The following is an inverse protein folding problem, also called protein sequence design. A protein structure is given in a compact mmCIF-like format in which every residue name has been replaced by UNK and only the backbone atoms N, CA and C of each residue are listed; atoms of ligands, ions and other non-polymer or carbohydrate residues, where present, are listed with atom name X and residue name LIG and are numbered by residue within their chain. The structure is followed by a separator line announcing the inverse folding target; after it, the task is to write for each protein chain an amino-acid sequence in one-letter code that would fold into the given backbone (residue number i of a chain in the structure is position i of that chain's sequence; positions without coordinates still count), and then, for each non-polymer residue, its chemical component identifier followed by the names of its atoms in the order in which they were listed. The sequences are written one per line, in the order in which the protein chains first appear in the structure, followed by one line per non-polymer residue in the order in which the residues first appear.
data_IF_496145030634
#
_entry.id   IF_496145030634
#
_cell.length_a   1.000
_cell.length_b   1.000
_cell.length_c   1.000
_cell.angle_alpha   90.00
_cell.angle_beta   90.00
_cell.angle_gamma   90.00
#
_symmetry.space_group_name_H-M   'P 1'
#
loop_
_entity.id
_entity.type
_entity.pdbx_description
1 polymer ?
#
# COMPACT_ATOMS: atom_id res chain seq x y z
N UNK A 1 47.78 -17.62 -13.24
CA UNK A 1 46.45 -18.20 -12.23
C UNK A 1 46.23 -17.29 -11.43
N UNK A 2 44.92 -16.45 -11.23
CA UNK A 2 44.71 -15.95 -10.22
C UNK A 2 44.09 -16.24 -8.98
N UNK A 3 44.94 -16.14 -8.01
CA UNK A 3 44.94 -16.78 -6.75
C UNK A 3 43.20 -16.19 -6.17
N UNK A 4 42.40 -16.93 -5.56
CA UNK A 4 41.27 -15.88 -5.07
C UNK A 4 41.52 -15.00 -3.78
N UNK A 5 40.95 -14.14 -3.66
CA UNK A 5 41.42 -13.47 -2.46
C UNK A 5 40.58 -13.89 -1.38
N UNK A 6 40.65 -14.53 -0.13
CA UNK A 6 40.11 -14.64 1.18
C UNK A 6 40.00 -13.36 2.25
N UNK A 7 38.94 -12.87 2.17
CA UNK A 7 38.11 -11.59 2.72
C UNK A 7 38.85 -11.39 4.64
N UNK A 8 38.63 -13.20 4.63
CA UNK A 8 39.05 -13.13 6.32
C UNK A 8 40.18 -13.19 6.65
N UNK A 9 41.02 -13.00 5.97
CA UNK A 9 42.76 -13.10 6.03
C UNK A 9 43.28 -11.73 5.60
N UNK A 10 42.28 -10.54 5.20
CA UNK A 10 42.86 -9.60 5.48
C UNK A 10 42.99 -8.55 6.26
N UNK A 11 43.55 -7.36 6.36
CA UNK A 11 43.57 -6.40 7.49
C UNK A 11 42.50 -5.47 7.32
N UNK A 12 42.03 -4.87 8.64
CA UNK A 12 41.17 -3.77 8.14
C UNK A 12 41.12 -2.73 6.55
N UNK A 13 42.56 -2.17 6.76
CA UNK A 13 42.94 -1.52 5.93
C UNK A 13 42.97 -1.77 4.59
N UNK A 14 43.13 -3.32 4.25
CA UNK A 14 43.08 -3.98 3.44
C UNK A 14 41.79 -4.17 3.04
N UNK A 15 41.04 -4.32 3.94
CA UNK A 15 39.27 -4.68 3.44
C UNK A 15 38.31 -3.21 2.88
N UNK A 16 39.10 -1.93 3.45
CA UNK A 16 39.08 -0.92 2.88
C UNK A 16 39.28 -0.57 1.90
N UNK A 17 40.47 -0.82 1.12
CA UNK A 17 40.94 -0.83 0.23
C UNK A 17 40.36 -1.84 -1.05
N UNK A 18 39.99 -2.91 -1.04
CA UNK A 18 39.15 -4.00 -1.39
C UNK A 18 37.75 -3.13 -1.75
N UNK A 19 37.25 -2.64 -1.27
CA UNK A 19 36.13 -1.46 -0.39
C UNK A 19 36.36 -0.52 -1.75
N UNK A 20 37.27 0.37 -1.62
CA UNK A 20 37.61 1.34 -2.54
C UNK A 20 37.46 0.87 -4.12
N UNK A 21 38.09 -0.43 -4.11
CA UNK A 21 38.16 -1.04 -5.58
C UNK A 21 37.11 -1.22 -6.29
N UNK A 22 36.10 -1.87 -5.12
CA UNK A 22 35.04 -2.86 -5.25
C UNK A 22 33.86 -2.57 -5.00
N UNK A 23 33.10 -0.89 -5.18
CA UNK A 23 32.47 -0.59 -4.00
C UNK A 23 30.72 -1.65 -3.86
N UNK A 24 31.06 -2.51 -5.00
CA UNK A 24 29.65 -3.70 -4.63
C UNK A 24 29.69 -4.88 -3.85
N UNK A 25 30.96 -5.15 -3.64
CA UNK A 25 31.47 -6.00 -2.84
C UNK A 25 30.71 -6.09 -1.69
N UNK A 26 29.37 -6.44 -0.83
CA UNK A 26 28.85 -6.30 0.03
C UNK A 26 29.19 -7.43 0.85
N UNK A 27 30.36 -8.79 0.68
CA UNK A 27 30.67 -9.31 1.63
C UNK A 27 31.86 -8.65 2.25
N UNK A 28 32.94 -8.08 1.68
CA UNK A 28 33.82 -7.25 2.36
C UNK A 28 33.16 -6.10 3.30
N UNK A 29 32.86 -5.39 2.79
CA UNK A 29 31.61 -4.45 3.53
C UNK A 29 30.96 -5.01 4.74
N UNK A 30 30.33 -6.53 4.86
CA UNK A 30 29.77 -7.11 5.93
C UNK A 30 31.38 -6.99 6.78
N UNK A 31 32.65 -7.63 6.25
CA UNK A 31 33.72 -8.18 7.27
C UNK A 31 33.80 -7.09 8.06
N UNK A 32 34.01 -5.84 7.38
CA UNK A 32 34.59 -4.46 7.57
C UNK A 32 33.69 -4.22 8.65
N UNK A 33 32.37 -4.20 8.97
CA UNK A 33 31.23 -3.58 9.48
C UNK A 33 31.54 -4.57 11.04
N UNK A 34 31.39 -5.78 10.64
CA UNK A 34 31.60 -6.55 11.92
C UNK A 34 32.95 -6.16 12.63
N UNK A 35 33.91 -6.62 12.51
CA UNK A 35 35.20 -6.12 12.71
C UNK A 35 34.96 -4.80 13.44
N UNK A 36 34.39 -3.59 12.88
CA UNK A 36 34.53 -2.22 13.37
C UNK A 36 33.19 -2.23 14.52
N UNK A 37 32.57 -3.42 14.30
CA UNK A 37 31.57 -3.39 15.57
C UNK A 37 32.16 -4.31 16.78
N UNK A 38 32.97 -5.25 16.34
CA UNK A 38 33.73 -5.45 17.49
C UNK A 38 34.99 -4.65 18.23
N UNK A 39 35.26 -3.87 17.40
CA UNK A 39 36.13 -2.87 17.71
C UNK A 39 35.10 -1.52 18.61
N UNK A 40 34.34 -1.61 18.62
CA UNK A 40 32.88 -0.81 19.22
C UNK A 40 33.31 0.92 18.41
N UNK A 41 33.97 0.67 16.85
CA UNK A 41 33.86 1.77 16.33
C UNK A 41 33.55 1.99 14.87
N UNK A 42 32.64 1.48 15.07
CA UNK A 42 31.19 1.27 13.82
C UNK A 42 30.33 2.95 13.91
N UNK A 43 30.88 3.70 13.01
CA UNK A 43 29.66 4.55 12.75
C UNK A 43 28.41 4.43 12.50
N UNK A 44 27.92 5.36 12.27
CA UNK A 44 25.97 5.04 11.50
C UNK A 44 26.29 5.62 9.94
N UNK A 45 27.39 6.21 10.30
CA UNK A 45 27.44 6.83 8.13
C UNK A 45 28.17 5.33 7.68
N UNK A 46 28.90 4.17 8.39
CA UNK A 46 29.46 3.52 8.00
C UNK A 46 28.49 2.45 8.20
N UNK A 47 27.68 2.27 8.63
CA UNK A 47 26.64 1.03 8.45
C UNK A 47 25.07 1.91 7.67
N UNK A 48 24.85 2.75 7.54
CA UNK A 48 24.25 3.17 6.45
C UNK A 48 24.94 2.97 4.74
N UNK A 49 25.85 3.69 4.76
CA UNK A 49 26.61 3.38 3.23
C UNK A 49 26.65 1.49 2.86
N UNK A 50 26.99 0.64 4.13
CA UNK A 50 27.18 -0.98 3.89
C UNK A 50 25.52 -0.93 3.83
N UNK A 51 24.75 -0.44 4.52
CA UNK A 51 23.30 -0.89 3.94
C UNK A 51 22.87 -0.70 2.78
N UNK A 52 23.29 0.42 2.04
CA UNK A 52 22.59 0.52 0.52
C UNK A 52 23.37 -0.59 -0.57
N UNK A 53 24.90 -1.33 -0.10
CA UNK A 53 25.18 -1.92 -0.73
C UNK A 53 25.19 -3.40 -0.88
N UNK A 54 23.90 -3.78 0.20
CA UNK A 54 23.79 -5.02 0.72
C UNK A 54 22.06 -5.22 0.22
N UNK A 55 22.24 -6.65 -0.59
CA UNK A 55 20.95 -7.25 -0.92
C UNK A 55 19.81 -7.50 0.09
N UNK A 56 20.53 -7.88 1.38
CA UNK A 56 19.41 -7.79 2.38
C UNK A 56 20.32 -7.53 3.79
N UNK A 57 19.60 -6.82 3.86
CA UNK A 57 19.61 -5.69 5.29
C UNK A 57 19.44 -6.42 6.59
N UNK A 58 18.65 -7.53 6.74
CA UNK A 58 18.56 -8.01 7.82
C UNK A 58 20.09 -8.59 8.27
N UNK A 59 20.79 -9.25 7.83
CA UNK A 59 22.00 -9.42 8.53
C UNK A 59 22.75 -8.62 8.96
N UNK A 60 22.49 -7.27 8.26
CA UNK A 60 23.18 -6.33 9.21
C UNK A 60 22.61 -5.88 10.48
N UNK A 61 21.33 -5.86 10.45
CA UNK A 61 20.39 -5.87 11.53
C UNK A 61 20.76 -6.72 12.73
N UNK A 62 20.61 -7.53 12.46
CA UNK A 62 21.14 -9.20 13.07
C UNK A 62 22.84 -8.98 14.16
N UNK A 63 23.38 -8.33 13.06
CA UNK A 63 25.11 -7.57 13.52
C UNK A 63 24.77 -6.63 14.66
N UNK A 64 23.64 -5.74 14.18
CA UNK A 64 23.97 -4.31 15.27
C UNK A 64 23.14 -4.59 16.18
N UNK A 65 21.87 -5.99 16.13
CA UNK A 65 21.15 -5.87 17.32
C UNK A 65 21.47 -7.33 17.95
N UNK A 66 22.13 -7.62 17.75
CA UNK A 66 22.60 -9.49 18.59
C UNK A 66 22.82 -9.12 19.79
N UNK A 67 23.53 -8.17 20.68
CA UNK A 67 23.09 -7.98 22.15
C UNK A 67 21.71 -7.79 22.49
N UNK A 68 21.42 -7.13 21.51
CA UNK A 68 19.60 -6.31 21.99
C UNK A 68 18.79 -7.81 21.73
N UNK A 69 18.33 -8.61 23.22
CA UNK A 69 17.42 -9.58 22.76
C UNK A 69 15.91 -8.69 23.08
N UNK A 70 15.21 -8.36 22.22
CA UNK A 70 13.81 -8.04 22.57
C UNK A 70 13.29 -8.66 23.39
N UNK A 71 12.79 -8.15 24.33
CA UNK A 71 11.73 -9.17 25.01
C UNK A 71 10.29 -9.21 24.65
N UNK A 72 10.69 -10.16 23.54
CA UNK A 72 9.40 -10.68 22.73
C UNK A 72 8.13 -11.56 23.69
N UNK A 73 8.02 -11.65 25.32
CA UNK A 73 7.08 -12.13 26.25
C UNK A 73 6.13 -10.99 25.59
N UNK A 74 4.84 -11.81 25.99
CA UNK A 74 3.49 -11.21 26.00
C UNK A 74 3.10 -10.51 27.26
N UNK A 75 4.08 -9.55 27.76
CA UNK A 75 3.93 -9.12 28.78
C UNK A 75 2.62 -8.07 28.80
N UNK A 76 2.74 -7.54 28.07
CA UNK A 76 1.84 -5.73 27.60
C UNK A 76 0.93 -6.35 26.07
N UNK A 77 0.08 -7.46 26.22
CA UNK A 77 -0.55 -7.93 25.28
C UNK A 77 -2.19 -7.45 25.42
N UNK A 78 -2.36 -7.47 26.71
CA UNK A 78 -3.53 -6.90 27.40
C UNK A 78 -3.66 -5.29 27.22
N UNK A 79 -2.33 -4.50 27.50
CA UNK A 79 -2.33 -3.43 27.15
C UNK A 79 -2.90 -2.42 25.82
N UNK A 80 -1.92 -3.66 24.55
CA UNK A 80 -1.70 -3.69 23.28
C UNK A 80 -3.35 -4.05 22.74
N UNK A 81 -3.82 -5.44 23.05
CA UNK A 81 -5.31 -5.44 22.69
C UNK A 81 -5.89 -3.96 23.09
N UNK A 82 -5.71 -3.72 24.13
CA UNK A 82 -6.95 -2.36 24.63
C UNK A 82 -6.92 -1.30 23.74
N UNK A 83 -5.21 -0.85 23.65
CA UNK A 83 -5.20 -0.08 22.58
C UNK A 83 -5.59 -0.34 20.95
N UNK A 84 -5.57 -1.17 20.33
CA UNK A 84 -6.11 -1.42 19.27
C UNK A 84 -7.64 -2.09 19.23
N UNK A 85 -8.20 -2.84 19.76
CA UNK A 85 -8.99 -3.50 19.85
C UNK A 85 -10.22 -2.90 21.16
N UNK A 86 -10.38 -1.28 21.15
CA UNK A 86 -11.57 -0.90 22.12
C UNK A 86 -13.12 -2.00 22.82
N UNK A 87 -13.01 -2.52 23.81
CA UNK A 87 -13.92 -3.29 24.50
C UNK A 87 -15.66 -2.99 23.42
N UNK A 88 -15.85 -1.52 23.15
CA UNK A 88 -16.58 -1.54 23.23
C UNK A 88 -16.49 -1.29 21.47
N UNK A 89 -17.62 -1.70 20.61
CA UNK A 89 -17.30 -1.88 18.81
C UNK A 89 -17.99 0.04 18.78
N UNK A 90 -16.56 0.42 18.29
CA UNK A 90 -16.86 1.49 17.89
C UNK A 90 -17.96 1.84 16.83
N UNK A 91 -19.27 2.53 17.19
CA UNK A 91 -20.59 2.80 16.31
C UNK A 91 -19.57 2.59 14.85
N UNK A 92 -20.13 2.06 13.52
CA UNK A 92 -19.49 1.63 12.59
C UNK A 92 -19.63 2.80 12.09
N UNK A 93 -18.18 3.70 11.71
CA UNK A 93 -18.62 4.68 10.60
C UNK A 93 -18.68 3.97 9.39
N UNK A 94 -19.35 5.15 9.17
CA UNK A 94 -20.20 4.95 7.67
C UNK A 94 -18.47 5.11 6.81
N UNK A 95 -18.32 4.41 6.21
CA UNK A 95 -17.55 4.57 5.17
C UNK A 95 -17.63 5.33 4.45
N UNK A 96 -16.84 6.71 4.17
CA UNK A 96 -16.99 7.38 3.40
C UNK A 96 -16.15 7.44 2.24
N UNK A 97 -17.32 7.18 0.94
CA UNK A 97 -16.32 6.75 -0.16
C UNK A 97 -15.88 7.85 -1.47
N UNK A 98 -14.76 8.47 -1.66
CA UNK A 98 -14.53 9.27 -2.34
C UNK A 98 -14.33 8.50 -4.02
N UNK A 99 -14.96 9.70 -5.10
CA UNK A 99 -14.76 9.16 -6.34
C UNK A 99 -14.07 10.20 -6.58
N UNK A 100 -12.80 9.88 -7.45
CA UNK A 100 -12.11 10.50 -8.45
C UNK A 100 -12.33 11.74 -8.91
N UNK A 101 -12.89 13.15 -8.71
CA UNK A 101 -13.14 13.88 -9.60
C UNK A 101 -14.76 14.32 -8.59
N UNK A 102 -14.70 13.64 -8.15
CA UNK A 102 -16.12 14.56 -6.77
C UNK A 102 -15.34 15.13 -5.69
N UNK A 103 -16.68 15.53 -5.29
CA UNK A 103 -16.51 16.46 -3.96
C UNK A 103 -15.90 15.81 -2.39
N UNK A 104 -14.36 16.76 -2.16
CA UNK A 104 -14.20 15.74 -1.30
C UNK A 104 -14.48 16.38 0.01
N UNK A 105 -15.69 16.97 0.13
CA UNK A 105 -16.12 17.10 1.69
C UNK A 105 -17.36 16.98 1.41
N UNK A 106 -18.41 16.34 2.66
CA UNK A 106 -19.49 16.04 2.94
C UNK A 106 -20.55 17.11 3.05
N UNK A 107 -21.62 17.40 2.70
CA UNK A 107 -22.59 18.37 3.17
C UNK A 107 -22.30 18.63 4.49
N UNK A 108 -21.80 17.92 5.46
CA UNK A 108 -21.78 17.91 6.79
C UNK A 108 -20.70 19.22 7.46
N UNK A 109 -19.58 18.60 6.30
CA UNK A 109 -18.58 19.41 6.85
C UNK A 109 -18.92 20.77 5.41
N UNK A 110 -19.51 21.39 4.36
CA UNK A 110 -19.68 22.38 3.94
C UNK A 110 -20.26 23.42 5.02
N UNK A 111 -21.25 22.42 5.80
CA UNK A 111 -22.41 23.40 6.79
C UNK A 111 -21.74 23.44 8.12
N UNK A 112 -20.64 22.90 8.55
CA UNK A 112 -19.84 23.17 9.74
C UNK A 112 -18.92 24.53 9.43
N UNK A 113 -18.77 24.70 7.90
CA UNK A 113 -17.72 26.20 7.68
C UNK A 113 -19.09 27.51 7.05
N UNK A 114 -20.13 26.95 6.67
CA UNK A 114 -20.84 27.86 6.18
C UNK A 114 -21.45 29.22 7.38
N UNK A 115 -20.57 30.14 7.19
CA UNK A 115 -21.22 31.22 8.12
C UNK A 115 -22.62 32.01 7.43
N UNK A 116 -23.45 32.38 7.94
CA UNK A 116 -24.51 33.16 8.00
C UNK A 116 -24.55 34.63 7.64
N UNK A 117 -23.37 34.68 7.34
CA UNK A 117 -22.74 35.98 6.80
C UNK A 117 -22.00 36.24 5.37
N UNK A 118 -20.97 35.06 5.35
CA UNK A 118 -20.56 34.53 3.91
C UNK A 118 -21.55 34.47 3.17
N UNK A 119 -22.00 35.99 2.43
CA UNK A 119 -22.68 35.73 0.97
C UNK A 119 -21.96 34.56 -0.31
N UNK A 120 -20.58 34.16 0.19
CA UNK A 120 -20.02 33.06 -0.83
C UNK A 120 -20.63 32.87 -1.82
N UNK A 121 -21.21 31.78 -0.94
CA UNK A 121 -22.66 30.32 -1.89
C UNK A 121 -23.59 31.39 -2.76
N UNK A 122 -24.44 32.20 -1.68
CA UNK A 122 -25.75 32.86 -2.64
C UNK A 122 -25.40 33.83 -3.84
N UNK A 123 -24.23 34.17 -4.10
CA UNK A 123 -24.32 34.67 -5.36
C UNK A 123 -23.81 33.76 -6.47
N UNK A 124 -23.41 32.76 -6.12
CA UNK A 124 -23.26 31.37 -7.26
C UNK A 124 -24.67 30.72 -7.46
N UNK A 125 -25.17 30.91 -6.26
CA UNK A 125 -26.85 29.92 -6.70
C UNK A 125 -27.60 30.82 -6.99
N UNK A 126 -27.32 32.47 -7.09
CA UNK A 126 -28.40 33.45 -7.98
C UNK A 126 -27.90 33.11 -9.53
N UNK A 127 -26.71 33.65 -9.96
CA UNK A 127 -26.25 33.15 -10.74
C UNK A 127 -26.66 31.55 -11.60
N UNK A 128 -26.57 30.62 -11.20
CA UNK A 128 -26.84 29.93 -11.89
C UNK A 128 -28.36 29.51 -12.37
N UNK A 129 -29.08 30.04 -11.41
CA UNK A 129 -30.49 30.04 -11.67
C UNK A 129 -31.07 31.17 -12.45
N UNK A 130 -30.38 32.38 -12.80
CA UNK A 130 -30.41 32.98 -13.93
C UNK A 130 -29.56 32.16 -15.05
N UNK A 131 -28.52 31.68 -14.99
CA UNK A 131 -28.11 30.76 -16.13
C UNK A 131 -29.06 29.63 -16.47
N UNK A 132 -30.00 29.08 -15.72
CA UNK A 132 -31.46 28.07 -16.50
C UNK A 132 -30.30 26.78 -15.49
N UNK A 133 -29.85 26.71 -15.01
CA UNK A 133 -29.23 25.27 -14.19
C UNK A 133 -30.42 25.21 -13.35
N UNK A 134 -31.76 24.40 -13.99
CA UNK A 134 -32.46 23.14 -13.15
C UNK A 134 -31.31 22.24 -12.58
N UNK A 135 -31.61 21.41 -11.32
CA UNK A 135 -31.37 20.66 -10.60
C UNK A 135 -32.06 19.22 -12.22
N UNK A 136 -31.88 19.13 -12.74
CA UNK A 136 -31.91 17.38 -13.61
C UNK A 136 -31.16 16.64 -12.85
N UNK A 137 -31.71 15.75 -12.12
CA UNK A 137 -30.92 14.18 -11.35
C UNK A 137 -29.76 14.08 -12.54
N UNK A 138 -28.24 13.86 -11.96
CA UNK A 138 -27.86 13.52 -12.43
C UNK A 138 -28.10 12.17 -13.82
N UNK A 139 -27.74 12.32 -15.19
CA UNK A 139 -28.03 10.94 -16.05
C UNK A 139 -27.69 10.00 -15.27
N UNK A 140 -28.31 9.19 -14.98
CA UNK A 140 -27.86 7.46 -14.37
C UNK A 140 -26.78 7.05 -15.23
N UNK A 141 -26.06 7.88 -16.62
CA UNK A 141 -25.23 7.57 -17.26
C UNK A 141 -23.61 6.94 -16.66
N UNK A 142 -23.83 7.11 -14.98
CA UNK A 142 -22.73 6.64 -14.25
C UNK A 142 -22.75 5.41 -13.92
N UNK A 143 -23.45 4.25 -14.26
CA UNK A 143 -23.37 3.32 -14.41
C UNK A 143 -22.44 2.46 -15.73
N UNK A 144 -21.82 3.25 -16.41
CA UNK A 144 -20.41 3.13 -17.69
C UNK A 144 -19.53 2.69 -16.25
N UNK A 145 -19.50 1.74 -15.56
CA UNK A 145 -18.72 1.76 -14.51
C UNK A 145 -17.76 0.88 -15.43
N UNK A 146 -16.24 0.91 -14.74
CA UNK A 146 -15.07 0.64 -15.61
C UNK A 146 -15.28 -1.27 -15.11
N UNK A 147 -15.48 -2.06 -16.61
CA UNK A 147 -15.84 -3.06 -16.74
C UNK A 147 -14.57 -3.65 -17.02
N UNK A 148 -13.37 -4.52 -16.22
CA UNK A 148 -12.74 -5.00 -16.99
C UNK A 148 -12.43 -6.82 -16.23
N UNK A 149 -12.13 -7.73 -17.05
CA UNK A 149 -11.92 -9.25 -16.47
C UNK A 149 -11.38 -9.10 -15.65
N UNK A 150 -10.20 -9.01 -15.38
CA UNK A 150 -8.92 -8.75 -13.99
C UNK A 150 -9.80 -8.11 -12.72
N UNK A 151 -10.92 -6.89 -12.99
CA UNK A 151 -12.12 -6.93 -11.71
C UNK A 151 -12.81 -7.98 -11.25
N UNK A 152 -12.99 -8.50 -12.37
CA UNK A 152 -14.42 -9.24 -12.00
C UNK A 152 -13.46 -10.53 -11.44
N UNK A 153 -12.53 -10.48 -11.38
CA UNK A 153 -11.37 -11.41 -10.85
C UNK A 153 -11.16 -11.31 -9.36
N UNK A 154 -10.74 -9.92 -9.21
CA UNK A 154 -10.72 -9.47 -7.89
C UNK A 154 -11.98 -9.98 -7.13
N UNK A 155 -13.04 -9.63 -7.63
CA UNK A 155 -14.24 -9.54 -6.93
C UNK A 155 -14.66 -11.33 -6.59
N UNK A 156 -14.24 -12.26 -7.25
CA UNK A 156 -14.48 -13.86 -7.17
C UNK A 156 -12.91 -13.81 -6.15
N UNK A 157 -12.13 -13.44 -5.71
CA UNK A 157 -10.93 -13.83 -5.02
C UNK A 157 -11.54 -13.29 -3.75
N UNK A 158 -12.19 -12.03 -3.28
CA UNK A 158 -12.53 -11.15 -2.06
C UNK A 158 -14.26 -12.30 -2.09
N UNK A 159 -14.42 -12.86 -2.98
CA UNK A 159 -16.08 -13.53 -2.66
C UNK A 159 -17.41 -12.79 -2.62
N UNK A 160 -17.03 -12.41 -3.58
CA UNK A 160 -18.65 -11.28 -3.88
C UNK A 160 -18.83 -11.69 -5.47
N UNK A 161 -19.28 -12.92 -5.64
CA UNK A 161 -19.72 -13.66 -6.81
C UNK A 161 -20.54 -12.85 -7.47
N UNK A 162 -21.83 -12.38 -6.97
CA UNK A 162 -22.72 -11.45 -7.27
C UNK A 162 -22.65 -10.48 -8.19
N UNK A 163 -21.59 -9.43 -8.09
CA UNK A 163 -20.56 -8.47 -8.30
C UNK A 163 -19.71 -8.85 -9.92
N UNK A 164 -19.09 -9.82 -9.46
CA UNK A 164 -18.26 -10.71 -10.60
C UNK A 164 -19.42 -10.96 -11.90
N UNK A 165 -20.45 -11.63 -11.46
CA UNK A 165 -21.24 -11.78 -12.97
C UNK A 165 -22.03 -11.02 -13.13
N UNK A 166 -22.22 -9.67 -13.01
CA UNK A 166 -22.42 -8.12 -13.21
C UNK A 166 -21.32 -7.93 -13.95
N UNK A 167 -20.42 -7.96 -13.61
CA UNK A 167 -19.01 -7.47 -14.73
C UNK A 167 -19.17 -8.19 -15.61
N UNK A 168 -19.11 -9.84 -15.52
CA UNK A 168 -19.28 -10.56 -16.47
C UNK A 168 -20.20 -10.57 -17.76
N UNK A 169 -21.50 -9.74 -17.35
CA UNK A 169 -22.71 -9.91 -18.48
C UNK A 169 -22.70 -8.57 -19.22
N UNK A 170 -21.92 -7.52 -18.20
CA UNK A 170 -21.60 -6.35 -19.02
C UNK A 170 -20.64 -6.66 -20.01
N UNK A 171 -19.55 -6.91 -19.85
CA UNK A 171 -18.33 -7.71 -20.49
C UNK A 171 -18.78 -8.50 -21.75
N UNK A 172 -19.70 -9.12 -21.80
CA UNK A 172 -20.10 -10.12 -22.87
C UNK A 172 -21.33 -8.86 -23.38
N UNK A 173 -22.12 -8.14 -23.32
CA UNK A 173 -22.44 -7.22 -24.51
C UNK A 173 -21.44 -6.13 -24.93
N UNK A 174 -20.57 -6.20 -24.49
CA UNK A 174 -19.38 -5.33 -24.75
C UNK A 174 -18.54 -5.52 -25.99
N UNK A 175 -18.15 -6.75 -25.64
CA UNK A 175 -17.44 -7.71 -26.00
C UNK A 175 -17.72 -8.99 -27.01
N UNK A 176 -18.89 -8.68 -27.92
CA UNK A 176 -20.03 -10.27 -28.45
C UNK A 176 -18.89 -11.00 -28.81
N UNK A 177 -18.02 -11.17 -29.61
CA UNK A 177 -16.63 -11.89 -29.86
C UNK A 177 -16.54 -13.38 -28.72
N UNK A 178 -16.32 -12.31 -27.53
CA UNK A 178 -15.80 -13.01 -26.30
C UNK A 178 -17.19 -13.47 -25.67
N UNK A 179 -17.99 -13.36 -25.88
CA UNK A 179 -19.57 -13.61 -25.44
C UNK A 179 -19.75 -14.98 -24.77
N UNK A 180 -18.83 -15.96 -25.11
CA UNK A 180 -19.75 -17.70 -25.22
C UNK A 180 -18.14 -17.59 -23.98
N UNK A 181 -17.02 -17.51 -23.98
CA UNK A 181 -15.71 -16.99 -22.67
C UNK A 181 -17.09 -16.97 -21.44
N UNK A 182 -16.97 -15.49 -21.51
CA UNK A 182 -17.83 -14.75 -20.32
C UNK A 182 -19.39 -15.83 -19.99
N UNK A 183 -19.50 -16.20 -20.41
CA UNK A 183 -20.77 -17.20 -20.28
C UNK A 183 -20.48 -18.77 -19.64
N UNK A 184 -19.22 -19.09 -19.94
CA UNK A 184 -18.73 -20.33 -19.33
C UNK A 184 -17.90 -19.89 -18.03
N UNK A 185 -17.13 -18.96 -17.69
CA UNK A 185 -17.67 -18.15 -16.22
C UNK A 185 -18.05 -17.76 -15.59
N UNK A 186 -19.18 -17.32 -15.59
CA UNK A 186 -20.26 -17.40 -14.60
C UNK A 186 -21.14 -18.85 -14.84
N UNK A 187 -21.41 -19.26 -15.36
CA UNK A 187 -21.49 -21.14 -15.02
C UNK A 187 -20.20 -21.71 -14.12
N UNK A 188 -19.42 -21.44 -14.51
CA UNK A 188 -18.28 -21.66 -13.29
C UNK A 188 -18.48 -21.25 -12.01
N UNK A 189 -18.80 -19.91 -11.78
CA UNK A 189 -19.28 -19.29 -10.30
C UNK A 189 -20.47 -19.62 -10.08
N UNK A 190 -21.55 -20.05 -10.38
CA UNK A 190 -22.57 -20.09 -10.30
C UNK A 190 -22.82 -21.67 -9.50
N UNK A 191 -21.81 -22.99 -10.46
CA UNK A 191 -21.61 -23.82 -9.84
C UNK A 191 -20.31 -24.25 -8.41
N UNK A 192 -19.91 -23.25 -8.25
CA UNK A 192 -19.10 -22.88 -7.37
C UNK A 192 -19.89 -22.50 -6.03
N UNK A 193 -20.66 -21.52 -6.34
CA UNK A 193 -21.76 -21.36 -5.08
C UNK A 193 -23.07 -22.15 -4.43
N UNK A 194 -22.83 -22.90 -5.66
CA UNK A 194 -24.12 -24.30 -4.82
C UNK A 194 -23.20 -25.70 -4.59
#
# INVERSE_FOLDING_TARGET
MVNPIDIHTLTLEELSGVISLYPWYGGARMELCRRMSELGALSESQISETGLHLGDRGILSELLHADRAVDCSDKDVRELMQAFIPDEPAARASRKVYVVGGDYFSQDQYEDVRSDGDGIFSKFAAKAREEGYTEEEAPETGKERFCTETLAGIYLEQGFPQEAIDIYSRLSLRYPEKSVYFAALIEEINKKDN
#
